data_IF_394747084675
#
_entry.id   IF_394747084675
#
_cell.length_a   1.000
_cell.length_b   1.000
_cell.length_c   1.000
_cell.angle_alpha   90.00
_cell.angle_beta   90.00
_cell.angle_gamma   90.00
#
_symmetry.space_group_name_H-M   'P 1'
#
loop_
_entity.id
_entity.type
_entity.pdbx_description
1 polymer ?
#
# COMPACT_ATOMS: atom_id res chain seq x y z
N UNK A 1 5.74 -6.86 -12.66
CA UNK A 1 4.58 -8.18 -13.31
C UNK A 1 4.40 -9.41 -12.84
N UNK A 2 4.67 -9.97 -11.87
CA UNK A 2 4.94 -11.38 -11.45
C UNK A 2 3.61 -11.69 -10.62
N UNK A 3 3.13 -10.35 -9.98
CA UNK A 3 2.19 -10.87 -8.92
C UNK A 3 1.13 -10.10 -9.64
N UNK A 4 0.88 -9.16 -9.59
CA UNK A 4 -0.11 -8.20 -10.31
C UNK A 4 -0.48 -7.81 -11.89
N UNK A 5 0.32 -8.34 -13.30
CA UNK A 5 0.20 -8.89 -14.30
C UNK A 5 0.43 -7.62 -15.22
N UNK A 6 0.64 -6.82 -14.25
CA UNK A 6 0.93 -5.13 -15.36
C UNK A 6 2.60 -4.46 -15.09
N UNK A 7 2.51 -3.49 -16.22
CA UNK A 7 3.64 -2.75 -15.76
C UNK A 7 3.57 -1.08 -16.00
N UNK A 8 3.82 -0.30 -15.27
CA UNK A 8 3.88 0.74 -15.34
C UNK A 8 4.99 1.99 -14.78
N UNK A 9 5.37 3.07 -15.19
CA UNK A 9 6.19 3.95 -14.67
C UNK A 9 5.84 4.15 -13.41
N UNK A 10 6.84 4.11 -12.45
CA UNK A 10 7.04 4.65 -11.05
C UNK A 10 7.67 5.70 -11.01
N UNK A 11 7.10 6.51 -9.73
CA UNK A 11 7.68 7.52 -9.05
C UNK A 11 8.49 7.26 -7.63
N UNK A 12 9.15 7.49 -7.18
CA UNK A 12 9.61 7.50 -5.97
C UNK A 12 9.14 8.65 -5.31
N UNK A 13 8.06 8.54 -4.24
CA UNK A 13 7.65 9.54 -3.04
C UNK A 13 8.22 9.84 -2.04
N UNK A 14 8.56 8.75 -0.92
CA UNK A 14 9.37 8.91 0.34
C UNK A 14 9.70 7.49 0.53
N UNK A 15 10.43 7.72 1.74
CA UNK A 15 10.48 6.13 2.30
C UNK A 15 10.92 6.40 3.80
N UNK A 16 10.98 5.42 4.66
CA UNK A 16 10.70 5.49 5.99
C UNK A 16 11.49 3.96 6.53
N UNK A 17 11.51 4.21 7.97
CA UNK A 17 12.02 2.72 8.69
C UNK A 17 10.66 2.77 9.22
N UNK A 18 10.76 0.96 9.70
CA UNK A 18 9.60 0.37 10.63
C UNK A 18 9.71 -0.62 10.74
N UNK A 19 9.40 -0.83 11.96
CA UNK A 19 9.82 -2.36 12.81
C UNK A 19 8.35 -2.77 13.18
N UNK A 20 7.94 -3.84 13.17
CA UNK A 20 6.41 -4.82 13.47
C UNK A 20 7.01 -6.25 14.00
N UNK A 21 6.44 -6.33 14.96
CA UNK A 21 6.38 -7.75 15.05
C UNK A 21 4.85 -8.51 14.83
N UNK A 22 5.05 -9.78 14.59
CA UNK A 22 3.82 -10.70 14.06
C UNK A 22 3.27 -11.87 14.84
N UNK A 23 2.43 -12.18 15.06
CA UNK A 23 1.74 -13.34 16.02
C UNK A 23 2.47 -14.46 16.13
N UNK A 24 3.49 -15.02 15.05
CA UNK A 24 3.97 -16.03 14.57
C UNK A 24 5.29 -15.65 15.11
N UNK A 25 5.45 -14.64 15.77
CA UNK A 25 7.10 -14.76 16.21
C UNK A 25 8.06 -13.97 15.44
N UNK A 26 7.57 -13.69 14.38
CA UNK A 26 8.47 -12.63 13.49
C UNK A 26 8.32 -11.75 13.77
N UNK A 27 9.61 -10.84 12.97
CA UNK A 27 9.37 -9.14 12.83
C UNK A 27 10.28 -8.66 11.80
N UNK A 28 9.42 -7.71 11.20
CA UNK A 28 9.51 -7.17 9.92
C UNK A 28 10.38 -5.92 11.04
N UNK A 29 11.57 -5.65 10.41
CA UNK A 29 12.56 -4.48 10.70
C UNK A 29 13.08 -3.89 9.19
N UNK A 30 12.56 -2.55 8.66
CA UNK A 30 12.44 -2.71 6.82
C UNK A 30 12.94 -0.87 6.94
N UNK A 31 13.55 -0.66 5.76
CA UNK A 31 13.93 0.39 5.45
C UNK A 31 12.38 0.34 4.08
N UNK A 32 11.51 0.61 3.96
CA UNK A 32 10.25 1.07 2.98
C UNK A 32 10.62 1.91 1.74
N UNK A 33 10.38 1.90 0.55
CA UNK A 33 10.42 2.32 -0.48
C UNK A 33 9.02 2.80 -0.84
N UNK A 34 8.20 4.21 -1.14
CA UNK A 34 6.96 3.98 -1.42
C UNK A 34 7.02 4.90 -2.94
N UNK A 35 6.67 3.80 -3.62
CA UNK A 35 6.28 4.57 -5.32
C UNK A 35 4.64 4.14 -5.50
N UNK A 36 4.78 5.39 -6.56
CA UNK A 36 3.49 5.40 -7.09
C UNK A 36 3.69 6.14 -8.49
N UNK A 37 2.68 4.63 -9.44
CA UNK A 37 2.42 4.54 -10.59
C UNK A 37 0.66 4.59 -11.01
N UNK A 38 0.34 4.80 -12.04
CA UNK A 38 -0.44 5.04 -13.05
C UNK A 38 -0.88 3.86 -13.63
N UNK A 39 -2.58 3.41 -13.33
CA UNK A 39 -2.76 2.29 -14.82
C UNK A 39 -4.11 2.43 -14.91
N UNK A 40 -4.85 2.05 -15.61
CA UNK A 40 -5.88 2.68 -16.47
C UNK A 40 -6.39 1.13 -16.64
N UNK A 41 -5.90 -0.04 -16.53
CA UNK A 41 -6.79 -0.90 -16.95
C UNK A 41 -7.04 -2.22 -15.65
N UNK A 42 -7.42 -3.72 -15.56
CA UNK A 42 -7.52 -4.67 -14.89
C UNK A 42 -6.33 -5.09 -14.58
N UNK A 43 -5.69 -5.71 -13.01
CA UNK A 43 -4.61 -6.32 -13.35
C UNK A 43 -5.07 -8.13 -13.88
N UNK A 44 -4.08 -8.90 -14.20
CA UNK A 44 -4.16 -10.09 -14.44
C UNK A 44 -2.98 -10.52 -13.12
N UNK A 45 -3.61 -10.51 -12.63
CA UNK A 45 -3.27 -11.61 -10.87
C UNK A 45 -2.58 -12.81 -11.40
N UNK A 46 -1.45 -13.22 -10.55
CA UNK A 46 -1.48 -14.30 -10.47
C UNK A 46 -1.97 -15.20 -8.52
N UNK A 47 -2.71 -16.07 -8.79
CA UNK A 47 -3.01 -16.58 -8.12
C UNK A 47 -2.72 -17.15 -6.59
N UNK A 48 -1.38 -17.32 -6.82
CA UNK A 48 -0.51 -17.93 -6.45
C UNK A 48 0.31 -17.11 -4.89
N UNK A 49 0.08 -16.00 -5.71
CA UNK A 49 0.83 -14.34 -4.58
C UNK A 49 -0.65 -13.50 -4.04
N UNK A 50 -1.33 -13.69 -5.25
CA UNK A 50 -2.28 -12.46 -4.89
C UNK A 50 -4.16 -12.99 -4.91
N UNK A 51 -4.56 -13.45 -3.58
CA UNK A 51 -6.21 -13.72 -3.82
C UNK A 51 -7.20 -12.84 -4.46
N UNK A 52 -7.43 -11.49 -4.01
CA UNK A 52 -8.16 -10.69 -4.78
C UNK A 52 -7.44 -8.96 -5.17
N UNK A 53 -8.32 -8.47 -5.51
CA UNK A 53 -8.08 -6.92 -5.90
C UNK A 53 -9.16 -6.14 -6.00
N UNK A 54 -9.51 -5.00 -5.87
CA UNK A 54 -10.38 -3.79 -5.82
C UNK A 54 -9.77 -2.38 -6.30
N UNK A 55 -10.13 -1.72 -6.98
CA UNK A 55 -10.36 -0.30 -6.96
C UNK A 55 -10.96 0.72 -6.09
N UNK A 56 -10.44 0.93 -5.30
CA UNK A 56 -11.36 1.91 -4.39
C UNK A 56 -10.75 3.31 -3.84
N UNK A 57 -11.60 4.52 -3.83
CA UNK A 57 -11.10 6.05 -3.67
C UNK A 57 -10.12 5.72 -2.08
N UNK A 58 -9.02 6.92 -1.84
CA UNK A 58 -8.40 6.99 -0.92
C UNK A 58 -9.15 7.52 0.41
N UNK A 59 -10.18 8.25 0.18
CA UNK A 59 -11.23 8.31 1.36
C UNK A 59 -12.05 7.25 1.69
N UNK A 60 -12.71 6.72 0.69
CA UNK A 60 -13.38 5.38 1.28
C UNK A 60 -11.87 4.34 1.81
N UNK A 61 -10.95 4.59 1.59
CA UNK A 61 -9.54 3.27 2.20
C UNK A 61 -9.32 4.29 3.72
N UNK A 62 -9.38 5.50 3.70
CA UNK A 62 -9.59 5.80 5.05
C UNK A 62 -10.34 5.47 5.94
N UNK A 63 -11.76 5.70 5.57
CA UNK A 63 -12.62 5.42 6.21
C UNK A 63 -12.63 3.28 6.39
N UNK A 64 -12.40 2.40 5.91
CA UNK A 64 -12.49 1.33 5.79
C UNK A 64 -10.92 0.78 6.57
N UNK A 65 -10.40 1.26 6.44
CA UNK A 65 -9.51 1.48 7.65
C UNK A 65 -9.47 1.56 9.24
N UNK A 66 -10.57 2.17 9.29
CA UNK A 66 -11.15 2.87 10.51
C UNK A 66 -11.99 1.45 11.12
N UNK A 67 -12.64 1.20 10.32
CA UNK A 67 -13.53 -0.18 10.47
C UNK A 67 -13.95 -0.95 10.67
N UNK A 68 -12.65 -1.33 9.44
CA UNK A 68 -11.62 -2.98 9.11
C UNK A 68 -10.40 -3.02 9.74
N UNK A 69 -9.69 -3.05 10.41
CA UNK A 69 -8.28 -2.43 10.90
C UNK A 69 -7.90 -3.88 10.55
N UNK A 70 -8.07 -5.11 10.65
CA UNK A 70 -7.37 -5.98 10.67
C UNK A 70 -7.70 -6.80 9.03
N UNK A 71 -7.94 -6.48 8.46
CA UNK A 71 -8.11 -5.93 6.95
C UNK A 71 -6.93 -5.64 6.06
N UNK A 72 -5.63 -4.93 7.20
CA UNK A 72 -4.55 -4.58 6.75
C UNK A 72 -3.59 -4.62 7.06
N UNK A 73 -2.45 -4.47 6.19
CA UNK A 73 -1.24 -4.66 7.21
C UNK A 73 -0.57 -3.74 7.95
N UNK A 74 0.09 -3.97 8.78
CA UNK A 74 1.03 -2.80 9.84
C UNK A 74 1.13 -1.79 9.08
N UNK A 75 2.57 -1.90 7.79
CA UNK A 75 2.85 -1.69 7.04
C UNK A 75 1.74 -0.72 5.74
N UNK A 76 1.07 -0.82 5.54
CA UNK A 76 -0.03 -0.42 4.95
C UNK A 76 -0.65 0.73 5.44
N UNK A 77 -0.77 1.01 6.65
CA UNK A 77 -1.32 1.57 7.39
C UNK A 77 -0.11 3.24 7.80
N UNK A 78 0.73 2.80 7.89
CA UNK A 78 1.85 3.76 8.32
C UNK A 78 1.71 4.24 6.49
N UNK A 79 2.22 3.69 5.66
CA UNK A 79 2.11 4.46 4.47
C UNK A 79 0.85 5.34 3.96
N UNK A 80 -0.43 4.59 4.34
CA UNK A 80 -1.14 5.47 4.35
C UNK A 80 -1.09 6.83 4.81
N UNK A 81 -1.10 6.88 5.91
CA UNK A 81 -0.41 8.07 7.18
C UNK A 81 0.28 8.87 6.32
N UNK A 82 1.55 8.83 6.01
CA UNK A 82 2.63 9.59 5.17
C UNK A 82 1.77 9.75 4.04
N UNK A 83 1.39 9.02 3.31
CA UNK A 83 0.70 9.47 1.97
C UNK A 83 -0.43 10.34 1.95
N UNK A 84 -1.00 10.35 3.03
CA UNK A 84 -2.23 11.02 2.88
C UNK A 84 -1.78 12.49 3.72
N UNK A 85 -0.97 12.72 4.31
CA UNK A 85 0.12 14.28 4.53
C UNK A 85 0.68 14.57 3.62
N UNK A 86 1.48 13.70 2.65
CA UNK A 86 2.28 14.00 1.46
C UNK A 86 0.98 15.00 0.17
N UNK A 87 -0.12 13.76 0.09
CA UNK A 87 -1.45 14.53 -0.75
C UNK A 87 -1.88 15.95 -0.03
N UNK A 88 -1.72 16.08 1.02
CA UNK A 88 -2.10 17.38 1.81
C UNK A 88 -1.11 18.74 1.54
N UNK A 89 0.42 18.41 0.93
CA UNK A 89 0.95 19.14 1.32
C UNK A 89 1.37 19.72 -0.35
N UNK A 90 0.99 18.63 -1.16
CA UNK A 90 1.14 18.95 -2.50
C UNK A 90 -0.08 19.35 -3.33
N UNK A 91 -1.03 19.21 -2.64
CA UNK A 91 -2.53 19.78 -3.14
C UNK A 91 -2.27 21.94 -3.40
N UNK A 92 -1.44 22.35 -3.96
CA UNK A 92 -1.42 23.40 -4.02
C UNK A 92 -2.04 24.00 -5.71
#
# INVERSE_FOLDING_TARGET
>A
FEEMGFQTELKELFHFIYKAPFDNGLTEHELDHVMIGYYNEAPIINPDEVESWKWITIEAIKEDMVVNPDAYTVWFKIIFDEFYHYLEDHKL
#
